data_IF_367679874285
#
_entry.id   IF_367679874285
#
_cell.length_a   1.000
_cell.length_b   1.000
_cell.length_c   1.000
_cell.angle_alpha   90.00
_cell.angle_beta   90.00
_cell.angle_gamma   90.00
#
_symmetry.space_group_name_H-M   'P 1'
#
loop_
_entity.id
_entity.type
_entity.pdbx_description
1 polymer ?
#
# COMPACT_ATOMS: atom_id res chain seq x y z
N UNK A 1 15.05 -10.53 15.38
CA UNK A 1 14.50 -9.92 14.23
C UNK A 1 12.82 -9.44 14.60
N UNK A 2 12.23 -8.50 14.09
CA UNK A 2 11.28 -7.86 15.10
C UNK A 2 9.74 -9.03 14.82
N UNK A 3 9.04 -9.01 15.38
CA UNK A 3 7.66 -9.80 15.03
C UNK A 3 7.10 -9.28 13.66
N UNK A 4 6.63 -8.27 13.77
CA UNK A 4 6.34 -7.71 12.92
C UNK A 4 6.88 -7.81 11.05
N UNK A 5 8.25 -7.57 11.00
CA UNK A 5 8.76 -7.91 9.53
C UNK A 5 8.38 -9.44 9.21
N UNK A 6 7.60 -10.61 10.23
CA UNK A 6 7.73 -11.89 9.45
C UNK A 6 6.45 -11.40 9.18
N UNK A 7 5.19 -11.21 9.81
CA UNK A 7 4.10 -11.11 9.46
C UNK A 7 3.62 -10.23 8.07
N UNK A 8 4.54 -9.43 7.91
CA UNK A 8 4.19 -8.24 6.67
C UNK A 8 4.52 -9.53 5.50
N UNK A 9 5.65 -9.94 5.79
CA UNK A 9 6.82 -11.04 4.78
C UNK A 9 6.00 -11.92 4.45
N UNK A 10 4.91 -12.85 5.55
CA UNK A 10 4.18 -13.70 4.94
C UNK A 10 2.62 -13.11 4.42
N UNK A 11 2.46 -12.00 4.96
CA UNK A 11 1.41 -11.58 4.28
C UNK A 11 1.27 -11.01 2.88
N UNK A 12 2.67 -10.55 2.68
CA UNK A 12 2.86 -10.10 1.05
C UNK A 12 2.63 -11.76 -0.40
N UNK A 13 3.76 -12.89 0.62
CA UNK A 13 3.45 -14.20 0.31
C UNK A 13 2.86 -14.37 -0.39
N UNK A 14 1.40 -13.98 0.86
CA UNK A 14 0.08 -15.41 0.86
C UNK A 14 -0.63 -14.45 -0.22
N UNK A 15 -0.32 -13.14 -0.40
CA UNK A 15 -1.11 -12.50 -1.28
C UNK A 15 -0.80 -12.80 -2.38
N UNK A 16 0.37 -12.67 -2.78
CA UNK A 16 1.06 -12.91 -4.26
C UNK A 16 0.46 -14.55 -4.42
N UNK A 17 0.33 -15.56 -3.81
CA UNK A 17 0.25 -16.91 -4.11
C UNK A 17 -1.14 -16.77 -4.43
N UNK A 18 -2.00 -16.21 -3.62
CA UNK A 18 -3.13 -16.07 -4.29
C UNK A 18 -3.94 -15.17 -5.10
N UNK A 19 -2.82 -14.14 -6.01
CA UNK A 19 -3.48 -13.69 -6.89
C UNK A 19 -2.55 -14.47 -7.95
N UNK A 20 -1.44 -15.06 -7.98
CA UNK A 20 -1.09 -16.32 -8.58
C UNK A 20 -1.89 -17.28 -9.26
N UNK A 21 -3.33 -17.59 -7.93
CA UNK A 21 -4.42 -18.61 -8.46
C UNK A 21 -5.42 -17.90 -9.29
N UNK A 22 -5.12 -16.97 -8.87
CA UNK A 22 -6.31 -16.07 -9.62
C UNK A 22 -5.98 -15.42 -11.28
N UNK A 23 -4.64 -15.41 -11.14
CA UNK A 23 -4.61 -14.48 -12.38
C UNK A 23 -4.66 -15.20 -13.71
N UNK A 24 -5.03 -16.70 -13.83
CA UNK A 24 -5.46 -17.15 -15.14
C UNK A 24 -7.21 -16.61 -15.42
N UNK A 25 -7.35 -16.46 -14.40
CA UNK A 25 -8.90 -15.66 -14.48
C UNK A 25 -8.96 -14.31 -15.10
N UNK A 26 -8.30 -13.37 -14.89
CA UNK A 26 -7.90 -11.84 -15.09
C UNK A 26 -7.73 -11.91 -16.67
N UNK A 27 -8.73 -10.51 -16.97
CA UNK A 27 -9.12 -10.44 -18.67
C UNK A 27 -7.42 -10.17 -19.04
N UNK A 28 -7.13 -10.84 -20.24
CA UNK A 28 -6.09 -10.53 -21.11
C UNK A 28 -5.99 -9.31 -21.34
N UNK A 29 -7.01 -8.46 -21.51
CA UNK A 29 -6.82 -6.65 -22.20
C UNK A 29 -7.38 -6.16 -20.98
N UNK A 30 -6.64 -4.86 -20.62
CA UNK A 30 -6.57 -3.84 -19.53
C UNK A 30 -6.89 -2.39 -19.71
N UNK A 31 -7.37 -1.29 -19.63
CA UNK A 31 -7.06 -0.19 -19.78
C UNK A 31 -6.38 0.16 -19.26
N UNK A 32 -5.02 0.95 -19.65
CA UNK A 32 -4.03 1.48 -18.60
C UNK A 32 -4.11 2.10 -17.05
N UNK A 33 -5.76 3.54 -17.56
CA UNK A 33 -6.40 3.52 -16.31
C UNK A 33 -6.83 3.10 -15.02
N UNK A 34 -7.36 1.95 -15.51
CA UNK A 34 -8.36 1.08 -14.55
C UNK A 34 -6.79 0.16 -14.13
N UNK A 35 -6.21 -0.02 -14.86
CA UNK A 35 -4.25 -1.10 -14.48
C UNK A 35 -3.91 -0.10 -12.81
N UNK A 36 -3.55 1.38 -13.79
CA UNK A 36 -3.12 2.06 -12.40
C UNK A 36 -3.94 2.18 -10.85
N UNK A 37 -5.25 2.21 -11.00
CA UNK A 37 -6.23 1.88 -9.69
C UNK A 37 -6.40 0.75 -9.19
N UNK A 38 -6.07 -0.33 -9.95
CA UNK A 38 -5.61 -1.45 -9.06
C UNK A 38 -4.80 -1.69 -8.60
N UNK A 39 -3.78 -1.37 -8.65
CA UNK A 39 -2.35 -1.21 -8.35
C UNK A 39 -2.68 -0.33 -7.13
N UNK A 40 -3.21 0.83 -7.43
CA UNK A 40 -3.29 2.05 -5.93
C UNK A 40 -4.04 1.23 -5.08
N UNK A 41 -5.13 0.80 -5.39
CA UNK A 41 -6.38 -0.25 -4.35
C UNK A 41 -5.35 -0.78 -3.83
N UNK A 42 -4.50 -2.27 -4.75
CA UNK A 42 -3.69 -2.82 -3.51
C UNK A 42 -3.03 -2.29 -3.04
N UNK A 43 -2.26 -1.26 -3.03
CA UNK A 43 -1.38 -0.35 -2.34
C UNK A 43 -2.03 -0.21 -0.59
N UNK A 44 -3.31 0.79 -1.13
CA UNK A 44 -3.97 0.99 -0.10
C UNK A 44 -4.67 0.12 0.86
N UNK A 45 -5.40 -1.21 0.70
CA UNK A 45 -5.63 -2.19 0.97
C UNK A 45 -5.06 -3.18 1.63
N UNK A 46 -3.80 -3.33 0.89
CA UNK A 46 -2.05 -3.81 1.52
C UNK A 46 -1.93 -2.90 3.06
N UNK A 47 -1.90 -1.96 2.66
CA UNK A 47 -1.22 -0.62 4.05
C UNK A 47 -2.12 -0.35 4.89
N UNK A 48 -3.87 -0.58 4.58
CA UNK A 48 -4.71 -1.14 5.69
C UNK A 48 -4.90 -1.69 6.41
N UNK A 49 -4.54 -3.25 5.84
CA UNK A 49 -4.80 -4.30 6.95
C UNK A 49 -3.55 -4.45 7.89
N UNK A 50 -2.49 -3.55 7.31
CA UNK A 50 -0.65 -3.51 8.00
C UNK A 50 -1.25 -2.66 9.04
N UNK A 51 -1.76 -1.72 8.76
CA UNK A 51 -2.27 -0.34 9.66
C UNK A 51 -3.32 -0.76 10.47
N UNK A 52 -4.34 -1.72 10.86
CA UNK A 52 -4.88 -2.25 11.50
C UNK A 52 -4.51 -3.37 12.54
N UNK A 53 -3.52 -3.98 11.24
CA UNK A 53 -2.93 -5.02 12.74
C UNK A 53 -1.85 -4.40 13.08
N UNK A 54 -1.10 -2.93 13.21
CA UNK A 54 -0.37 -2.28 14.10
C UNK A 54 -1.07 -1.43 14.93
N UNK A 55 -2.87 -0.90 14.71
CA UNK A 55 -3.40 -0.14 16.07
C UNK A 55 -3.90 -1.30 16.96
N UNK A 56 -3.96 -2.88 16.42
CA UNK A 56 -4.74 -3.92 17.21
C UNK A 56 -3.74 -4.40 17.91
N UNK A 57 -2.35 -4.50 17.85
CA UNK A 57 -1.31 -4.83 18.74
C UNK A 57 -1.21 -3.80 19.78
N UNK A 58 -1.35 -2.21 19.34
CA UNK A 58 -0.61 -1.58 20.14
C UNK A 58 -1.76 -1.49 21.10
N UNK A 59 -3.32 -1.84 20.95
CA UNK A 59 -3.85 -2.27 22.02
C UNK A 59 -3.58 -2.69 22.84
N UNK A 60 -3.32 -3.76 22.62
CA UNK A 60 -2.61 -5.65 23.16
C UNK A 60 -1.62 -4.65 24.39
N UNK A 61 -0.61 -3.50 24.01
CA UNK A 61 0.23 -2.52 24.84
C UNK A 61 0.60 -1.17 25.22
N UNK A 62 -0.82 -1.34 26.40
CA UNK A 62 -1.09 -0.07 26.89
C UNK A 62 0.15 0.76 27.78
N UNK A 63 1.06 1.19 26.97
CA UNK A 63 2.29 1.75 27.76
C UNK A 63 1.99 3.33 27.56
N UNK A 64 1.18 3.82 29.01
CA UNK A 64 0.99 5.15 29.45
C UNK A 64 1.54 6.62 29.18
N UNK A 65 3.14 5.90 28.91
CA UNK A 65 3.77 7.56 28.48
C UNK A 65 4.54 8.01 27.37
N UNK A 66 4.48 7.16 26.32
CA UNK A 66 3.96 7.20 24.87
C UNK A 66 3.60 8.61 24.26
N UNK A 67 4.96 9.76 24.16
CA UNK A 67 5.23 10.96 23.37
C UNK A 67 4.27 11.13 22.65
N UNK A 68 3.26 12.55 22.80
CA UNK A 68 2.85 13.14 21.68
C UNK A 68 2.58 13.28 20.13
N UNK A 69 1.76 12.67 19.33
CA UNK A 69 1.86 12.42 18.47
C UNK A 69 1.94 13.63 17.49
N UNK A 70 2.83 13.84 16.90
CA UNK A 70 3.31 14.71 15.77
C UNK A 70 2.48 13.87 14.19
N UNK A 71 1.96 15.42 13.70
CA UNK A 71 1.41 15.08 12.40
C UNK A 71 1.98 14.39 11.58
N UNK A 72 2.11 13.01 11.37
CA UNK A 72 2.51 12.51 10.53
C UNK A 72 1.71 11.58 9.30
N UNK A 73 1.34 11.84 8.56
CA UNK A 73 0.13 11.56 7.28
C UNK A 73 2.15 10.24 6.31
N UNK A 74 1.28 9.00 6.65
CA UNK A 74 1.63 7.64 6.22
C UNK A 74 1.83 8.15 4.61
N UNK A 75 3.28 7.63 4.08
CA UNK A 75 3.01 8.02 2.52
C UNK A 75 2.66 7.10 1.76
N UNK A 76 2.10 5.78 2.02
CA UNK A 76 0.98 5.28 1.25
C UNK A 76 0.25 5.75 0.97
N UNK A 77 -0.69 6.30 1.63
CA UNK A 77 -2.22 7.47 1.95
C UNK A 77 -1.49 8.46 0.98
N UNK A 78 -0.65 8.97 1.31
CA UNK A 78 -0.04 10.24 0.19
C UNK A 78 0.00 9.98 -0.95
N UNK A 79 0.26 8.77 -1.24
CA UNK A 79 0.90 8.46 -3.07
C UNK A 79 -0.44 7.57 -3.52
N UNK A 80 -0.99 7.01 -2.94
CA UNK A 80 -2.34 5.88 -3.17
C UNK A 80 -3.76 6.52 -3.27
N UNK A 81 -3.99 7.53 -2.57
CA UNK A 81 -5.20 8.09 -2.86
C UNK A 81 -5.08 9.13 -4.30
N UNK A 82 -3.96 9.76 -4.50
CA UNK A 82 -4.03 10.65 -5.35
C UNK A 82 -3.77 9.57 -6.98
N UNK A 83 -3.28 8.78 -6.73
CA UNK A 83 -2.92 7.44 -7.91
C UNK A 83 -4.46 7.05 -8.20
N UNK A 84 -4.94 6.74 -7.48
CA UNK A 84 -6.87 6.43 -7.88
C UNK A 84 -7.51 7.43 -8.29
N UNK A 85 -7.39 8.83 -7.96
CA UNK A 85 -7.96 9.68 -8.74
C UNK A 85 -7.50 10.36 -10.35
N UNK A 86 -5.90 10.27 -10.00
CA UNK A 86 -5.09 10.06 -11.34
C UNK A 86 -5.81 8.95 -12.40
N UNK A 87 -6.08 7.85 -11.89
CA UNK A 87 -5.91 6.76 -13.02
C UNK A 87 -7.17 6.02 -13.18
N UNK A 88 -8.45 6.94 -12.70
CA UNK A 88 -9.58 6.94 -12.62
C UNK A 88 -9.88 7.95 -13.88
N UNK A 89 -8.76 9.77 -13.57
CA UNK A 89 -9.11 10.61 -14.73
C UNK A 89 -8.47 9.75 -16.27
N UNK A 90 -7.60 9.02 -15.78
CA UNK A 90 -6.54 8.40 -17.12
C UNK A 90 -8.02 7.61 -17.67
N UNK A 91 -8.78 6.20 -16.99
CA UNK A 91 -9.13 5.85 -17.58
C UNK A 91 -10.88 6.11 -18.75
N UNK A 92 -10.98 7.48 -18.10
CA UNK A 92 -12.06 8.24 -18.98
C UNK A 92 -11.27 8.91 -19.45
N UNK A 93 -10.22 9.51 -19.78
CA UNK A 93 -10.03 10.02 -20.82
C UNK A 93 -9.15 9.40 -22.21
N UNK A 94 -8.57 8.14 -21.33
CA UNK A 94 -8.24 7.46 -22.44
C UNK A 94 -8.22 5.82 -22.52
N UNK A 95 -9.92 5.39 -22.38
CA UNK A 95 -10.15 4.34 -22.78
C UNK A 95 -9.99 3.65 -24.12
N UNK A 96 -9.69 4.17 -24.65
CA UNK A 96 -8.87 3.51 -26.25
C UNK A 96 -7.50 3.23 -25.93
N UNK A 97 -6.80 2.99 -24.67
CA UNK A 97 -5.41 2.53 -24.87
C UNK A 97 -5.80 1.26 -23.92
N UNK A 98 -5.86 0.28 -24.47
CA UNK A 98 -5.85 -1.10 -23.64
C UNK A 98 -4.39 -2.06 -23.94
N UNK A 99 -3.37 -2.09 -22.48
CA UNK A 99 -2.33 -3.12 -22.98
C UNK A 99 -2.93 -4.81 -22.65
N UNK A 100 -2.12 -5.65 -23.43
CA UNK A 100 -2.98 -6.89 -23.34
C UNK A 100 -1.56 -7.30 -22.26
N UNK A 101 -2.03 -8.09 -20.92
CA UNK A 101 -1.28 -8.59 -20.08
C UNK A 101 -1.40 -10.24 -19.68
N UNK A 102 -0.40 -11.13 -20.32
CA UNK A 102 -0.45 -12.49 -19.53
C UNK A 102 -0.54 -12.44 -17.80
N UNK A 103 -0.71 -13.71 -17.53
CA UNK A 103 -0.86 -14.50 -16.61
C UNK A 103 0.09 -14.18 -15.65
N UNK A 104 1.33 -14.31 -16.58
CA UNK A 104 2.73 -14.11 -15.73
C UNK A 104 3.48 -12.52 -15.49
N UNK A 105 2.55 -11.13 -16.55
CA UNK A 105 3.31 -10.30 -16.58
C UNK A 105 1.93 -9.34 -15.40
N UNK A 106 0.67 -10.07 -15.46
CA UNK A 106 0.06 -9.75 -14.13
C UNK A 106 0.57 -10.00 -12.71
N UNK A 107 1.14 -10.93 -12.24
CA UNK A 107 1.76 -11.75 -10.98
C UNK A 107 2.56 -10.93 -10.78
N UNK A 108 4.14 -10.58 -12.26
CA UNK A 108 5.21 -9.96 -12.01
C UNK A 108 4.76 -8.22 -11.29
N UNK A 109 3.81 -7.57 -12.19
CA UNK A 109 3.22 -6.43 -12.12
C UNK A 109 2.91 -6.61 -10.25
N UNK A 110 1.72 -7.36 -9.90
CA UNK A 110 1.11 -7.06 -8.96
C UNK A 110 2.35 -7.12 -7.90
N UNK A 111 3.14 -8.56 -7.79
CA UNK A 111 4.81 -8.62 -6.93
C UNK A 111 5.48 -7.26 -6.95
N UNK A 112 5.55 -6.93 -7.88
CA UNK A 112 6.63 -5.42 -7.63
C UNK A 112 5.65 -4.63 -6.83
N UNK A 113 4.22 -4.40 -7.29
CA UNK A 113 3.76 -3.13 -6.33
C UNK A 113 3.70 -3.72 -5.29
N UNK A 114 3.61 -4.75 -4.43
CA UNK A 114 3.29 -5.14 -2.97
C UNK A 114 4.80 -4.90 -2.87
N UNK A 115 6.16 -5.64 -3.15
CA UNK A 115 7.48 -4.79 -3.31
C UNK A 115 7.81 -3.54 -2.67
N UNK A 116 7.18 -3.13 -3.62
CA UNK A 116 7.10 -1.34 -3.42
C UNK A 116 6.88 -0.87 -2.05
N UNK A 117 5.50 -1.13 -2.07
CA UNK A 117 4.92 -1.02 -0.76
C UNK A 117 4.71 -0.98 0.36
N UNK A 118 6.49 -2.44 0.44
CA UNK A 118 6.96 -2.65 1.39
C UNK A 118 8.25 -1.99 1.78
N UNK A 119 8.83 -1.80 0.28
CA UNK A 119 9.75 -0.56 0.42
C UNK A 119 9.78 1.02 0.89
N UNK A 120 8.26 1.30 0.63
CA UNK A 120 8.11 2.67 0.97
C UNK A 120 7.32 2.70 2.20
N UNK A 121 6.81 1.90 2.94
CA UNK A 121 6.36 1.73 4.21
C UNK A 121 7.18 2.36 5.37
N UNK A 122 8.01 2.85 5.53
CA UNK A 122 9.02 2.98 7.01
C UNK A 122 9.27 4.50 6.38
N UNK A 123 8.12 5.13 5.17
CA UNK A 123 8.74 6.19 4.85
C UNK A 123 7.37 7.27 5.19
N UNK A 124 7.65 8.45 5.82
CA UNK A 124 6.96 10.03 6.53
C UNK A 124 6.98 10.46 5.77
N UNK A 125 6.14 11.47 5.66
CA UNK A 125 6.23 12.72 5.17
C UNK A 125 5.91 13.67 6.58
N UNK A 126 7.28 14.22 7.15
CA UNK A 126 6.75 15.45 7.95
C UNK A 126 6.44 16.67 7.60
N UNK A 127 5.78 16.84 7.81
CA UNK A 127 4.97 18.34 7.56
C UNK A 127 5.53 19.49 8.24
N UNK A 128 6.96 19.17 9.29
CA UNK A 128 7.52 20.13 9.76
C UNK A 128 8.63 19.78 10.32
N UNK A 129 9.74 19.60 10.22
CA UNK A 129 10.41 20.55 8.54
C UNK A 129 9.85 19.50 7.49
N UNK A 130 9.25 20.08 6.39
CA UNK A 130 9.27 19.15 5.49
C UNK A 130 10.05 18.71 4.81
N UNK A 131 10.51 16.93 5.27
CA UNK A 131 11.33 16.09 4.80
C UNK A 131 10.76 14.71 4.65
N UNK A 132 11.23 13.61 3.76
CA UNK A 132 10.96 12.43 3.80
C UNK A 132 12.13 11.69 5.11
N UNK A 133 11.82 11.18 6.07
CA UNK A 133 12.21 10.25 7.18
C UNK A 133 11.74 8.76 7.39
N UNK A 134 12.97 8.26 7.61
CA UNK A 134 12.47 6.57 7.61
C UNK A 134 12.91 5.87 9.36
N UNK A 135 11.60 5.66 9.62
CA UNK A 135 11.30 5.62 11.08
C UNK A 135 10.49 3.97 10.97
N UNK A 136 11.21 3.71 11.82
CA UNK A 136 11.05 1.90 12.01
C UNK A 136 9.72 1.24 13.27
N UNK A 137 8.92 2.85 14.08
CA UNK A 137 8.22 2.32 14.96
C UNK A 137 7.10 3.36 14.57
N UNK A 138 6.07 3.13 13.81
CA UNK A 138 5.12 4.39 13.49
C UNK A 138 4.10 3.42 14.43
N UNK A 139 4.15 3.86 15.62
CA UNK A 139 2.39 3.35 16.31
C UNK A 139 1.40 4.83 14.89
N UNK A 140 0.47 4.26 14.69
CA UNK A 140 -0.14 5.10 14.31
C UNK A 140 -0.84 6.11 14.51
N UNK A 141 -0.36 7.60 13.87
CA UNK A 141 -0.55 8.62 14.46
C UNK A 141 -1.98 9.52 14.27
N UNK A 142 -2.80 9.05 15.17
CA UNK A 142 -3.91 9.24 15.19
C UNK A 142 -4.49 10.57 14.70
N UNK A 143 -4.61 11.28 13.80
CA UNK A 143 -5.29 12.33 13.52
C UNK A 143 -6.34 12.93 14.73
N UNK A 144 -5.71 13.70 16.10
CA UNK A 144 -6.21 14.67 16.58
C UNK A 144 -6.60 16.42 15.78
N UNK A 145 -8.04 15.57 15.23
CA UNK A 145 -8.83 17.33 14.92
C UNK A 145 -8.44 18.07 16.06
#
# INVERSE_FOLDING_TARGET
MNKSFIVELVLIILSIMLFTALSTTLPTSVNLGWLMVYFALTLLIHGFFRDMYLLYKQKTSVDDNAPIAMRCMCLESSIGLPTVFLGIGLAYCFSSWSITLTALEWTILFSLTLLFGFAIKDLIITFKPLGIRKEKNHGNIIFKW
#
